data_IF_260606042595
#
_entry.id   IF_260606042595
#
_cell.length_a   1.000
_cell.length_b   1.000
_cell.length_c   1.000
_cell.angle_alpha   90.00
_cell.angle_beta   90.00
_cell.angle_gamma   90.00
#
_symmetry.space_group_name_H-M   'P 1'
#
loop_
_entity.id
_entity.type
_entity.pdbx_description
1 polymer ?
#
# COMPACT_ATOMS: atom_id res chain seq x y z
N UNK A 1 19.64 -8.87 -22.20
CA UNK A 1 19.43 -8.00 -21.48
C UNK A 1 18.55 -8.53 -20.30
N UNK A 2 19.44 -8.82 -19.17
CA UNK A 2 18.73 -9.15 -17.71
C UNK A 2 17.61 -8.28 -17.65
N UNK A 3 16.84 -9.00 -17.24
CA UNK A 3 14.99 -8.23 -16.78
C UNK A 3 15.91 -7.70 -15.09
N UNK A 4 15.58 -6.16 -15.38
CA UNK A 4 16.44 -6.15 -13.97
C UNK A 4 15.06 -6.12 -13.08
N UNK A 5 15.37 -6.98 -12.00
CA UNK A 5 14.56 -7.58 -10.94
C UNK A 5 13.96 -6.16 -10.18
N UNK A 6 12.63 -6.06 -10.51
CA UNK A 6 11.78 -5.17 -9.40
C UNK A 6 12.64 -5.36 -7.76
N UNK A 7 12.94 -4.40 -7.10
CA UNK A 7 14.12 -4.53 -6.04
C UNK A 7 14.26 -2.92 -5.01
N UNK A 8 13.86 -2.83 -4.07
CA UNK A 8 13.79 -2.18 -3.57
C UNK A 8 15.58 -1.66 -2.86
N UNK A 9 16.37 -0.85 -2.74
CA UNK A 9 17.34 -0.77 -1.88
C UNK A 9 17.33 -0.39 -0.36
N UNK A 10 18.15 -0.60 0.28
CA UNK A 10 18.52 -0.63 1.91
C UNK A 10 18.20 1.19 2.05
N UNK A 11 18.19 2.10 1.07
CA UNK A 11 18.06 3.36 1.66
C UNK A 11 16.60 3.69 0.83
N UNK A 12 16.00 2.91 0.41
CA UNK A 12 14.42 2.79 0.12
C UNK A 12 13.40 2.19 1.18
N UNK A 13 14.23 0.93 1.94
CA UNK A 13 13.54 0.19 3.16
C UNK A 13 13.80 1.52 4.11
N UNK A 14 15.14 2.02 4.44
CA UNK A 14 15.28 2.83 5.27
C UNK A 14 13.56 3.81 5.08
N UNK A 15 14.19 4.82 4.24
CA UNK A 15 12.89 5.71 4.25
C UNK A 15 11.38 5.72 3.87
N UNK A 16 11.30 4.04 3.22
CA UNK A 16 9.97 3.92 3.87
C UNK A 16 9.15 3.58 5.60
N UNK A 17 10.16 3.29 6.23
CA UNK A 17 10.32 3.18 7.45
C UNK A 17 9.48 4.61 7.88
N UNK A 18 11.08 5.58 7.75
CA UNK A 18 10.67 6.99 8.00
C UNK A 18 9.44 7.67 8.02
N UNK A 19 8.56 7.08 6.24
CA UNK A 19 7.20 7.60 6.02
C UNK A 19 6.20 7.03 7.15
N UNK A 20 6.38 5.71 7.01
CA UNK A 20 5.55 5.05 8.71
C UNK A 20 5.63 5.62 9.92
N UNK A 21 6.48 5.98 10.17
CA UNK A 21 6.59 6.65 11.51
C UNK A 21 5.92 7.96 11.92
N UNK A 22 6.62 8.87 10.59
CA UNK A 22 5.35 9.85 10.25
C UNK A 22 3.86 9.69 10.01
N UNK A 23 3.60 9.21 8.96
CA UNK A 23 2.35 8.55 9.00
C UNK A 23 1.04 8.09 10.51
N UNK A 24 2.09 7.50 11.06
CA UNK A 24 2.03 6.62 12.17
C UNK A 24 1.31 8.08 13.16
N UNK A 25 2.08 8.82 13.67
CA UNK A 25 2.13 10.04 14.30
C UNK A 25 1.45 10.96 13.71
N UNK A 26 1.33 11.29 12.37
CA UNK A 26 0.34 12.22 11.74
C UNK A 26 -1.20 12.09 11.64
N UNK A 27 -1.49 10.57 11.63
CA UNK A 27 -2.74 10.21 11.64
C UNK A 27 -3.28 9.57 13.14
N UNK A 28 -2.31 9.53 14.29
CA UNK A 28 -2.88 9.34 15.40
C UNK A 28 -2.99 7.51 15.40
N UNK A 29 -2.44 6.78 14.95
CA UNK A 29 -2.71 5.22 14.56
C UNK A 29 -2.76 5.16 15.74
N UNK A 30 -3.74 3.98 16.28
CA UNK A 30 -3.68 2.74 17.50
C UNK A 30 -2.10 1.68 17.01
N UNK A 31 -2.76 1.36 15.97
CA UNK A 31 -1.60 -0.09 15.54
C UNK A 31 -0.70 0.56 14.68
N UNK A 32 0.42 0.00 15.06
CA UNK A 32 1.91 0.61 14.41
C UNK A 32 2.04 0.01 12.97
N UNK A 33 1.91 0.40 11.93
CA UNK A 33 2.13 0.17 10.12
C UNK A 33 3.18 -0.42 10.58
N UNK A 34 3.97 -1.60 9.72
CA UNK A 34 4.73 -2.08 9.34
C UNK A 34 5.04 -3.09 8.23
N UNK A 35 5.89 -2.32 7.51
CA UNK A 35 6.33 -2.90 5.64
C UNK A 35 7.04 -4.13 5.87
N UNK A 36 5.90 -5.19 4.74
CA UNK A 36 6.95 -6.17 4.77
C UNK A 36 7.34 -6.23 3.10
N UNK A 37 7.98 -6.89 2.80
CA UNK A 37 8.75 -6.98 1.14
C UNK A 37 8.60 -8.10 0.37
N UNK A 38 8.34 -9.07 1.12
CA UNK A 38 7.76 -9.91 0.71
C UNK A 38 6.20 -10.45 0.26
N UNK A 39 5.32 -10.83 -0.12
CA UNK A 39 3.85 -11.10 -0.20
C UNK A 39 3.52 -12.17 0.54
N UNK A 40 4.76 -12.88 0.95
CA UNK A 40 4.23 -14.35 0.63
C UNK A 40 3.22 -14.86 2.45
N UNK A 41 2.95 -13.46 3.39
CA UNK A 41 2.48 -13.16 4.49
C UNK A 41 0.65 -13.22 4.07
N UNK A 42 0.71 -12.37 2.67
CA UNK A 42 -0.88 -11.72 2.16
C UNK A 42 -1.21 -13.05 0.93
N UNK A 43 -0.43 -13.87 0.68
CA UNK A 43 -1.01 -14.76 0.02
C UNK A 43 -2.30 -15.80 0.44
N UNK A 44 -2.10 -16.02 1.95
CA UNK A 44 -3.99 -16.67 2.62
C UNK A 44 -4.15 -15.86 2.45
N UNK A 45 -4.35 -14.55 2.24
CA UNK A 45 -5.80 -13.43 2.37
C UNK A 45 -5.89 -13.15 0.74
N UNK A 46 -5.66 -14.13 -0.20
CA UNK A 46 -5.87 -13.27 -1.34
C UNK A 46 -7.17 -14.08 -2.18
N UNK A 47 -8.42 -13.47 -2.57
CA UNK A 47 -8.90 -13.24 -3.99
C UNK A 47 -9.80 -14.78 -3.83
N UNK A 48 -11.21 -14.56 -3.62
CA UNK A 48 -12.03 -14.86 -4.13
C UNK A 48 -12.92 -14.58 -5.62
N UNK A 49 -12.10 -13.60 -5.70
CA UNK A 49 -12.07 -13.02 -7.21
C UNK A 49 -11.35 -12.85 -8.21
N UNK A 50 -10.37 -14.32 -8.51
CA UNK A 50 -9.05 -14.21 -9.37
C UNK A 50 -8.46 -13.07 -9.18
N UNK A 51 -8.21 -12.09 -8.86
CA UNK A 51 -7.54 -10.43 -9.55
C UNK A 51 -6.62 -11.33 -9.12
N UNK A 52 -4.93 -10.38 -10.04
CA UNK A 52 -3.96 -10.93 -10.37
C UNK A 52 -2.80 -10.23 -8.96
N UNK A 53 -2.15 -10.62 -8.40
CA UNK A 53 -1.63 -9.94 -7.16
C UNK A 53 -0.46 -8.96 -7.98
N UNK A 54 0.11 -8.79 -9.45
CA UNK A 54 1.03 -7.89 -9.89
C UNK A 54 -0.45 -6.52 -10.55
N UNK A 55 -1.59 -6.53 -10.16
CA UNK A 55 -2.15 -5.33 -10.12
C UNK A 55 -2.49 -4.31 -9.34
N UNK A 56 -1.54 -4.47 -8.05
CA UNK A 56 -1.63 -3.80 -7.10
C UNK A 56 -0.26 -2.98 -6.94
N UNK A 57 -0.35 -1.86 -6.22
CA UNK A 57 0.77 -1.11 -5.91
C UNK A 57 1.20 -1.40 -3.75
N UNK A 58 0.16 -2.05 -3.47
CA UNK A 58 0.37 -2.15 -2.14
C UNK A 58 -0.78 -2.81 -1.47
N UNK A 59 -1.00 -3.88 -0.61
CA UNK A 59 -1.76 -4.54 0.47
C UNK A 59 -1.64 -4.21 1.77
N UNK A 60 -2.84 -3.83 2.73
CA UNK A 60 -2.75 -3.96 3.95
C UNK A 60 -3.19 -5.00 4.36
N UNK A 61 -2.81 -5.40 5.67
CA UNK A 61 -3.98 -6.48 7.15
C UNK A 61 -4.59 -5.35 8.19
N UNK A 62 -5.57 -4.95 7.63
CA UNK A 62 -6.16 -3.49 8.81
C UNK A 62 -5.95 -3.95 10.37
N UNK A 63 -6.03 -5.32 10.21
CA UNK A 63 -5.76 -5.73 12.08
C UNK A 63 -4.54 -5.60 12.37
N UNK A 64 -3.79 -5.98 11.79
CA UNK A 64 -1.95 -6.57 12.35
C UNK A 64 -1.58 -4.89 11.90
N UNK A 65 -2.04 -3.92 11.28
CA UNK A 65 -1.39 -2.61 10.32
C UNK A 65 -0.30 -3.36 9.68
N UNK A 66 -0.29 -4.37 8.97
CA UNK A 66 0.95 -5.52 8.02
C UNK A 66 0.71 -4.51 6.95
N UNK A 67 1.60 -3.84 6.15
CA UNK A 67 1.46 -3.66 4.60
C UNK A 67 2.68 -4.26 3.75
N UNK A 68 1.91 -4.65 3.13
CA UNK A 68 3.15 -5.32 1.87
C UNK A 68 3.48 -4.50 0.69
N UNK A 69 4.27 -3.76 0.32
CA UNK A 69 4.68 -2.59 -0.94
C UNK A 69 5.24 -3.55 -2.21
N UNK A 70 4.59 -3.49 -3.25
CA UNK A 70 5.41 -4.20 -4.26
C UNK A 70 6.55 -3.23 -4.86
N UNK A 71 7.45 -4.48 -4.93
CA UNK A 71 8.32 -4.34 -5.67
C UNK A 71 8.90 -3.24 -7.26
N UNK A 72 7.95 -3.44 -7.23
CA UNK A 72 7.16 -2.32 -8.75
C UNK A 72 7.41 -1.02 -8.82
N UNK A 73 7.77 -0.23 -7.49
CA UNK A 73 7.55 1.03 -6.95
C UNK A 73 8.54 1.38 -6.97
N UNK A 74 9.67 0.44 -6.79
CA UNK A 74 11.01 1.29 -7.17
C UNK A 74 11.87 1.78 -8.02
N UNK A 75 11.15 1.44 -9.56
CA UNK A 75 10.95 2.56 -10.60
C UNK A 75 10.13 3.53 -10.69
N UNK A 76 9.42 3.82 -10.03
CA UNK A 76 8.18 4.61 -9.93
C UNK A 76 8.62 6.06 -9.58
N UNK A 77 8.39 6.94 -9.97
CA UNK A 77 8.19 8.19 -8.85
C UNK A 77 7.99 8.25 -7.60
N UNK A 78 9.39 8.40 -6.30
CA UNK A 78 8.64 9.11 -4.86
C UNK A 78 7.16 9.05 -4.69
N UNK A 79 7.18 10.13 -5.22
CA UNK A 79 5.59 10.80 -4.73
C UNK A 79 4.66 8.85 -4.77
N UNK A 80 4.75 8.25 -5.96
CA UNK A 80 3.77 7.40 -6.53
C UNK A 80 3.48 6.55 -4.90
N UNK A 81 5.00 6.47 -4.14
CA UNK A 81 5.10 5.63 -2.77
C UNK A 81 4.67 6.12 -1.88
N UNK A 82 4.93 7.04 -1.68
CA UNK A 82 4.77 8.19 -0.35
C UNK A 82 2.54 8.14 -0.42
N UNK A 83 2.33 8.48 -1.38
CA UNK A 83 0.50 8.63 -1.81
C UNK A 83 0.19 7.23 -1.45
N UNK A 84 1.01 5.65 -2.17
CA UNK A 84 0.11 4.88 -1.79
C UNK A 84 0.61 4.06 -0.20
N UNK A 85 1.68 4.74 0.72
CA UNK A 85 1.75 4.34 1.73
C UNK A 85 0.85 5.04 2.77
N UNK A 86 0.75 6.16 2.28
CA UNK A 86 -0.47 7.13 3.33
C UNK A 86 -2.02 6.62 3.28
N UNK A 87 -2.26 5.67 2.20
CA UNK A 87 -3.32 5.26 1.59
C UNK A 87 -3.69 3.89 2.37
N UNK A 88 -2.16 2.97 2.62
CA UNK A 88 -3.02 2.12 3.40
C UNK A 88 -2.81 2.18 4.58
N UNK A 89 -1.63 3.16 5.40
CA UNK A 89 -2.61 3.68 6.88
C UNK A 89 -3.52 4.50 6.82
N UNK A 90 -4.05 4.77 5.85
CA UNK A 90 -5.37 5.38 5.96
C UNK A 90 -6.49 4.38 6.26
N UNK A 91 -6.38 3.13 5.40
CA UNK A 91 -7.07 1.58 5.45
C UNK A 91 -7.14 1.09 7.00
N UNK A 92 -6.08 0.93 7.37
CA UNK A 92 -5.38 0.68 8.69
C UNK A 92 -6.05 1.87 9.83
N UNK A 93 -6.43 2.63 10.00
CA UNK A 93 -6.47 4.00 10.72
C UNK A 93 -8.04 3.64 10.56
N UNK A 94 -8.78 3.79 9.65
CA UNK A 94 -10.43 3.69 9.13
C UNK A 94 -11.09 2.65 8.69
N UNK A 95 -10.76 1.23 9.16
CA UNK A 95 -11.12 0.00 8.58
C UNK A 95 -12.31 -0.34 7.90
N UNK A 96 -13.27 0.57 7.97
CA UNK A 96 -14.49 0.33 7.77
C UNK A 96 -14.83 1.72 6.56
N UNK A 97 -13.94 2.52 6.64
CA UNK A 97 -14.03 3.71 5.16
C UNK A 97 -14.28 3.46 4.05
N UNK A 98 -14.87 4.03 3.27
CA UNK A 98 -15.18 3.12 1.63
C UNK A 98 -14.01 3.75 1.18
N UNK A 99 -13.36 2.69 -0.51
CA UNK A 99 -11.98 3.24 -0.82
C UNK A 99 -12.00 4.52 -1.18
N UNK A 100 -13.24 4.83 -2.12
CA UNK A 100 -13.56 6.61 -2.71
C UNK A 100 -13.16 7.76 -1.71
N UNK A 101 -12.97 7.24 -0.26
CA UNK A 101 -13.18 8.37 -0.07
C UNK A 101 -11.55 8.19 1.14
N UNK A 102 -10.62 6.63 1.23
CA UNK A 102 -9.62 7.05 1.67
C UNK A 102 -8.83 7.22 0.39
N UNK A 103 -9.13 6.75 -0.82
CA UNK A 103 -8.30 7.28 -1.84
C UNK A 103 -8.21 9.20 -1.88
N UNK A 104 -9.30 9.68 -2.04
CA UNK A 104 -9.35 11.39 -2.14
C UNK A 104 -8.26 11.78 -0.79
N UNK A 105 -8.87 11.38 0.71
CA UNK A 105 -7.99 11.55 1.49
C UNK A 105 -6.38 11.39 1.53
N UNK A 106 -6.12 10.02 0.93
CA UNK A 106 -4.66 10.30 0.39
C UNK A 106 -3.87 11.14 -0.32
N UNK A 107 -5.25 11.78 -1.56
CA UNK A 107 -4.62 12.51 -2.77
C UNK A 107 -4.90 13.86 -2.11
N UNK A 108 -5.63 13.78 -1.06
CA UNK A 108 -5.35 15.49 -0.60
C UNK A 108 -3.96 15.63 0.50
N UNK A 109 -3.87 14.89 0.90
CA UNK A 109 -2.40 14.69 1.88
C UNK A 109 -1.35 14.78 1.07
N UNK A 110 -1.19 13.90 -0.06
CA UNK A 110 0.02 13.34 -0.91
C UNK A 110 -0.70 13.78 -1.99
N UNK A 111 -0.73 15.33 -2.55
CA UNK A 111 -1.13 15.20 -4.09
C UNK A 111 0.12 15.06 -5.30
N UNK A 112 -0.94 13.78 -5.97
CA UNK A 112 -0.76 13.62 -7.19
C UNK A 112 -1.06 13.54 -8.71
N UNK A 113 -0.19 14.10 -9.42
CA UNK A 113 -0.94 14.70 -10.72
C UNK A 113 -1.47 13.36 -12.01
N UNK A 114 -2.74 13.75 -12.07
CA UNK A 114 -3.40 12.61 -12.97
C UNK A 114 -2.62 11.89 -14.10
N UNK A 115 -1.18 12.00 -14.35
CA UNK A 115 -0.49 11.60 -15.61
C UNK A 115 -0.22 10.01 -14.75
N UNK A 116 0.11 10.25 -13.57
CA UNK A 116 0.79 8.72 -12.65
C UNK A 116 -0.57 8.31 -12.64
N UNK A 117 -1.85 8.79 -12.35
CA UNK A 117 -2.70 8.22 -11.99
C UNK A 117 -3.89 6.97 -13.23
N UNK A 118 -3.26 7.58 -14.27
CA UNK A 118 -3.66 6.51 -15.64
C UNK A 118 -3.26 5.23 -15.61
N UNK A 119 -2.08 5.18 -15.33
CA UNK A 119 -1.05 3.93 -15.04
C UNK A 119 -1.35 2.94 -13.92
N UNK A 120 -2.49 3.79 -13.12
CA UNK A 120 -2.75 2.67 -11.82
C UNK A 120 -3.09 1.17 -12.18
N UNK A 121 -2.54 0.39 -12.18
CA UNK A 121 -3.07 -0.96 -11.56
C UNK A 121 -4.23 -0.99 -10.29
N UNK A 122 -5.02 -1.41 -10.31
CA UNK A 122 -6.26 -1.58 -9.20
C UNK A 122 -5.46 -1.32 -7.78
N UNK A 123 -6.87 -0.42 -7.35
CA UNK A 123 -5.75 0.14 -5.65
C UNK A 123 -5.78 -1.06 -4.92
N UNK A 124 -7.29 -1.86 -4.44
CA UNK A 124 -7.33 -2.87 -3.95
C UNK A 124 -8.59 -4.02 -4.22
N UNK A 125 -8.69 -4.86 -3.83
CA UNK A 125 -9.23 -5.88 -3.23
C UNK A 125 -10.21 -6.07 -2.06
N UNK A 126 -11.23 -5.76 -1.76
CA UNK A 126 -12.02 -6.07 -0.24
C UNK A 126 -12.24 -7.00 -0.20
N UNK A 127 -11.46 -7.48 1.34
CA UNK A 127 -11.53 -8.51 1.97
C UNK A 127 -12.74 -8.88 2.42
N UNK A 128 -13.92 -9.81 1.76
CA UNK A 128 -15.30 -10.60 2.54
C UNK A 128 -14.57 -11.39 2.91
N UNK A 129 -14.49 -11.76 4.39
CA UNK A 129 -14.86 -12.29 5.80
C UNK A 129 -15.80 -13.42 5.06
N UNK A 130 -15.42 -14.77 4.41
CA UNK A 130 -15.87 -16.05 4.69
C UNK A 130 -15.96 -16.20 6.22
N UNK A 131 -17.35 -16.29 6.69
CA UNK A 131 -17.54 -16.64 7.95
C UNK A 131 -17.76 -18.46 7.87
N UNK A 132 -16.80 -19.00 8.18
CA UNK A 132 -17.42 -20.56 8.68
C UNK A 132 -18.13 -20.28 9.73
#
# INVERSE_FOLDING_TARGET
>A
MSKKKYVFSESDKEWHQTLLNAFEKMLKMKIKPVIVYDRKHFKQYLYGDGSNANSFWAECIKESGTIWLSPHLSTNPKVDTLNTLVHECLHIKYPNMHENKIRKLADSIVPITQSTSTKKRKFDSVHKNQRH
#
